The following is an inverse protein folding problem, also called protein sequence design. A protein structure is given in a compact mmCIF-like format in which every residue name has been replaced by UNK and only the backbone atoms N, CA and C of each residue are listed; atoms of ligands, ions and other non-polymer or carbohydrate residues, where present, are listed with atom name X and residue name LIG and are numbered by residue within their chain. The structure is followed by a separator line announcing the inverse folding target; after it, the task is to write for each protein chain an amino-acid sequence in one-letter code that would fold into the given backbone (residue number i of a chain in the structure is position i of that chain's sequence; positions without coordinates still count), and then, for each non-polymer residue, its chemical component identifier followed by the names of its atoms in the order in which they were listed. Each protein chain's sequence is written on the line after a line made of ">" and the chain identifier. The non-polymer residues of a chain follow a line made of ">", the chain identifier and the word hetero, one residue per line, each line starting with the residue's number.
data_IF_036614579195
#
_entry.id   IF_036614579195
#
_cell.length_a   1.000
_cell.length_b   1.000
_cell.length_c   1.000
_cell.angle_alpha   90.00
_cell.angle_beta   90.00
_cell.angle_gamma   90.00
#
_symmetry.space_group_name_H-M   'P 1'
#
loop_
_entity.id
_entity.type
_entity.pdbx_description
1 polymer ?
#
# COMPACT_ATOMS: atom_id res chain seq x y z
N UNK A 1 16.10 3.88 -38.29
CA UNK A 1 15.25 2.84 -37.36
C UNK A 1 16.12 3.16 -35.88
N UNK A 2 16.08 4.14 -34.98
CA UNK A 2 16.72 3.97 -33.92
C UNK A 2 16.42 3.34 -32.90
N UNK A 3 17.61 2.97 -31.99
CA UNK A 3 16.88 2.02 -30.64
C UNK A 3 16.16 2.47 -30.08
N UNK A 4 15.32 2.54 -29.38
CA UNK A 4 13.70 3.14 -29.00
C UNK A 4 14.56 2.70 -27.27
N UNK A 5 15.25 3.72 -26.20
CA UNK A 5 15.81 3.56 -25.39
C UNK A 5 14.29 4.07 -23.73
N UNK A 6 15.17 3.51 -22.59
CA UNK A 6 13.88 4.61 -21.70
C UNK A 6 14.28 6.21 -21.65
N UNK A 7 15.83 5.96 -21.97
CA UNK A 7 16.25 7.80 -22.35
C UNK A 7 15.20 8.56 -23.47
N UNK A 8 14.46 8.15 -24.34
CA UNK A 8 13.69 8.45 -25.59
C UNK A 8 12.29 8.62 -24.75
N UNK A 9 11.73 7.43 -23.99
CA UNK A 9 10.66 8.35 -23.31
C UNK A 9 10.49 9.02 -22.04
N UNK A 10 12.17 9.15 -21.71
CA UNK A 10 12.32 10.42 -20.79
C UNK A 10 11.98 11.58 -21.14
N UNK A 11 12.78 11.44 -22.83
CA UNK A 11 12.72 12.81 -23.10
C UNK A 11 11.37 13.16 -23.96
N UNK A 12 10.37 12.50 -24.25
CA UNK A 12 9.11 12.47 -24.50
C UNK A 12 8.49 12.95 -23.68
N UNK A 13 8.41 12.47 -22.31
CA UNK A 13 7.60 12.80 -20.99
C UNK A 13 8.07 14.40 -21.08
N UNK A 14 9.31 15.16 -21.33
CA UNK A 14 9.81 16.47 -20.67
C UNK A 14 9.00 17.39 -21.98
N UNK A 15 8.83 16.86 -23.43
CA UNK A 15 8.30 17.30 -24.25
C UNK A 15 7.08 17.98 -23.61
N UNK A 16 5.71 16.40 -23.36
CA UNK A 16 4.48 16.70 -22.97
C UNK A 16 4.44 17.41 -21.71
N UNK A 17 5.90 17.39 -20.60
CA UNK A 17 5.46 18.42 -19.15
C UNK A 17 5.30 19.85 -20.01
N UNK A 18 6.64 20.08 -21.04
CA UNK A 18 6.82 21.51 -21.43
C UNK A 18 4.85 22.21 -22.25
N UNK A 19 4.86 21.18 -22.90
CA UNK A 19 3.48 21.64 -23.53
C UNK A 19 2.79 21.79 -22.48
N UNK A 20 2.59 20.71 -21.66
CA UNK A 20 0.71 21.10 -20.61
C UNK A 20 1.74 22.48 -20.36
N UNK A 21 2.79 23.18 -19.62
CA UNK A 21 2.87 24.34 -18.22
C UNK A 21 3.20 25.35 -19.22
N UNK A 22 3.44 25.72 -20.97
CA UNK A 22 3.37 26.54 -21.61
C UNK A 22 2.51 26.89 -22.60
N UNK A 23 1.79 25.29 -22.99
CA UNK A 23 0.52 25.62 -24.05
C UNK A 23 1.40 25.69 -25.35
N UNK A 24 2.39 25.72 -25.51
CA UNK A 24 3.12 25.19 -26.78
C UNK A 24 4.72 24.19 -26.75
N UNK A 25 4.61 23.65 -27.82
CA UNK A 25 5.97 22.81 -27.76
C UNK A 25 7.10 23.84 -27.66
N UNK A 26 7.84 22.94 -27.27
CA UNK A 26 9.76 23.59 -27.29
C UNK A 26 9.94 23.98 -28.35
N UNK A 27 10.50 22.70 -28.96
CA UNK A 27 10.69 22.97 -30.55
C UNK A 27 10.29 22.13 -31.48
N UNK A 28 9.99 22.47 -32.95
CA UNK A 28 8.36 21.85 -33.58
C UNK A 28 9.61 20.98 -34.64
N UNK A 29 10.82 20.89 -34.32
CA UNK A 29 11.58 19.76 -35.02
C UNK A 29 12.97 19.90 -34.34
N UNK A 30 13.55 18.33 -34.88
CA UNK A 30 15.14 18.14 -34.73
C UNK A 30 15.62 19.69 -34.20
N UNK A 31 15.84 19.90 -36.26
CA UNK A 31 16.71 20.84 -36.72
C UNK A 31 16.33 21.96 -35.64
N UNK A 32 15.71 22.69 -35.40
CA UNK A 32 15.26 23.38 -34.79
C UNK A 32 15.76 23.74 -33.17
N UNK A 33 15.82 22.00 -32.07
CA UNK A 33 16.71 21.88 -31.04
C UNK A 33 18.28 22.28 -31.26
N UNK A 34 18.69 21.54 -32.29
CA UNK A 34 19.89 21.17 -33.00
C UNK A 34 20.47 22.81 -32.91
N UNK A 35 19.63 23.77 -33.74
CA UNK A 35 19.74 25.08 -34.10
C UNK A 35 20.21 25.79 -32.82
N UNK A 36 19.72 25.67 -31.63
CA UNK A 36 19.63 26.48 -30.35
C UNK A 36 20.55 25.77 -29.25
N UNK A 37 21.47 24.63 -30.04
CA UNK A 37 22.43 24.07 -28.90
C UNK A 37 22.59 22.91 -28.31
N UNK A 38 21.46 22.24 -28.84
CA UNK A 38 20.81 21.00 -28.15
C UNK A 38 19.58 21.22 -26.75
N UNK A 39 19.46 22.17 -26.50
CA UNK A 39 19.10 22.20 -25.35
C UNK A 39 17.71 23.27 -25.06
N UNK A 40 16.97 23.78 -23.99
CA UNK A 40 16.27 24.53 -24.02
C UNK A 40 17.06 26.16 -23.53
N UNK A 41 16.86 27.07 -24.33
CA UNK A 41 17.65 28.17 -23.89
C UNK A 41 16.67 28.88 -22.79
N UNK A 42 17.51 30.02 -21.82
CA UNK A 42 17.15 30.80 -20.59
C UNK A 42 15.53 30.92 -20.91
N UNK A 43 15.05 31.82 -22.06
CA UNK A 43 14.03 32.37 -22.48
C UNK A 43 12.75 31.35 -22.94
N UNK A 44 13.46 29.99 -22.79
CA UNK A 44 12.65 29.20 -23.31
C UNK A 44 12.38 28.53 -22.02
N UNK A 45 12.78 28.96 -21.11
CA UNK A 45 12.60 27.98 -19.51
C UNK A 45 11.06 27.92 -19.54
N UNK A 46 10.21 27.10 -18.70
CA UNK A 46 9.01 26.95 -18.58
C UNK A 46 8.05 28.15 -17.87
N UNK A 47 8.97 28.74 -16.30
CA UNK A 47 8.37 29.63 -15.62
C UNK A 47 8.82 31.12 -16.31
N UNK A 48 10.06 31.14 -17.16
CA UNK A 48 9.89 32.44 -18.31
C UNK A 48 8.80 32.32 -19.19
N UNK A 49 8.30 31.65 -19.88
CA UNK A 49 7.14 31.55 -20.33
C UNK A 49 5.37 31.46 -20.01
N UNK A 50 5.37 31.09 -18.59
CA UNK A 50 4.34 30.77 -17.79
C UNK A 50 4.57 31.19 -16.41
N UNK A 51 4.38 32.34 -16.10
CA UNK A 51 4.65 32.97 -14.59
C UNK A 51 4.30 32.12 -13.73
N UNK A 52 3.37 31.34 -13.66
CA UNK A 52 2.42 30.50 -12.76
C UNK A 52 2.60 29.16 -12.70
N UNK A 53 4.36 28.90 -13.63
CA UNK A 53 4.72 27.63 -13.24
C UNK A 53 6.11 27.89 -12.47
N UNK A 54 6.16 26.84 -11.65
CA UNK A 54 6.95 26.69 -10.69
C UNK A 54 8.37 26.59 -11.26
N UNK A 55 9.88 26.93 -10.40
CA UNK A 55 10.89 26.84 -11.43
C UNK A 55 11.01 25.30 -11.35
N UNK A 56 10.78 24.60 -10.06
CA UNK A 56 11.27 23.37 -10.41
C UNK A 56 11.54 22.51 -11.54
N UNK A 57 9.93 23.33 -12.60
CA UNK A 57 9.54 22.42 -13.68
C UNK A 57 10.98 22.99 -14.63
N UNK A 58 11.27 23.86 -14.42
CA UNK A 58 12.52 24.64 -15.11
C UNK A 58 14.07 23.56 -15.22
N UNK A 59 13.79 23.14 -14.27
CA UNK A 59 15.01 21.54 -13.80
C UNK A 59 14.69 20.57 -14.70
N UNK A 60 13.46 20.14 -14.10
CA UNK A 60 13.17 18.90 -15.30
C UNK A 60 12.92 18.99 -16.13
N UNK A 61 12.19 20.20 -17.12
CA UNK A 61 12.56 20.32 -18.46
C UNK A 61 13.86 20.54 -19.25
N UNK A 62 14.78 21.36 -18.69
CA UNK A 62 16.14 21.33 -18.72
C UNK A 62 16.91 20.19 -18.82
N UNK A 63 16.48 19.23 -17.91
CA UNK A 63 17.32 17.36 -17.44
C UNK A 63 16.74 16.99 -18.47
N UNK A 64 15.37 16.92 -19.00
CA UNK A 64 15.12 15.82 -19.99
C UNK A 64 15.18 16.38 -21.29
N UNK A 65 14.74 17.30 -21.73
CA UNK A 65 14.76 17.94 -23.19
C UNK A 65 16.40 18.37 -23.81
N UNK A 66 16.78 17.54 -23.88
CA UNK A 66 18.39 17.54 -24.16
C UNK A 66 18.64 16.35 -25.27
N UNK A 67 19.27 16.62 -26.31
CA UNK A 67 19.77 16.41 -27.85
C UNK A 67 20.83 15.04 -27.24
N UNK A 68 21.92 15.29 -26.21
CA UNK A 68 22.58 14.09 -25.57
C UNK A 68 22.07 13.44 -24.65
N UNK A 69 21.57 12.16 -25.07
CA UNK A 69 20.75 11.35 -24.17
C UNK A 69 21.70 11.23 -22.75
N UNK A 70 23.32 11.03 -22.68
CA UNK A 70 24.12 11.11 -21.94
C UNK A 70 23.96 12.37 -20.69
N UNK A 71 23.15 13.29 -20.74
CA UNK A 71 22.98 14.07 -20.00
C UNK A 71 21.66 14.07 -19.32
N UNK A 72 20.95 13.31 -20.13
CA UNK A 72 19.01 13.41 -19.47
C UNK A 72 19.08 12.65 -18.64
N UNK A 73 18.51 12.17 -17.30
CA UNK A 73 18.12 11.29 -16.33
C UNK A 73 17.52 10.18 -17.02
N UNK A 74 18.56 9.12 -16.55
CA UNK A 74 18.23 7.61 -17.10
C UNK A 74 16.94 6.85 -17.09
N UNK A 75 15.72 7.36 -16.46
CA UNK A 75 14.83 6.28 -15.96
C UNK A 75 13.54 7.58 -15.66
N UNK A 76 12.36 7.38 -15.80
CA UNK A 76 11.11 8.01 -15.11
C UNK A 76 11.29 8.31 -13.59
N UNK A 77 12.11 6.99 -12.97
CA UNK A 77 12.57 6.88 -11.23
C UNK A 77 12.77 8.15 -10.64
N UNK A 78 13.69 8.29 -11.44
CA UNK A 78 15.07 9.33 -11.34
C UNK A 78 14.00 10.73 -10.73
N UNK A 79 13.01 10.62 -12.56
CA UNK A 79 12.15 12.35 -12.26
C UNK A 79 11.42 12.34 -11.66
N UNK A 80 10.74 11.22 -10.82
CA UNK A 80 9.63 11.19 -10.36
C UNK A 80 10.46 11.56 -8.65
N UNK A 81 11.49 10.76 -8.01
CA UNK A 81 11.74 10.85 -6.94
C UNK A 81 12.76 12.61 -6.77
N UNK A 82 12.48 13.31 -8.39
CA UNK A 82 12.95 14.28 -7.77
C UNK A 82 12.09 15.34 -7.75
N UNK A 83 11.09 14.98 -8.26
CA UNK A 83 10.11 15.55 -8.42
C UNK A 83 9.26 15.58 -6.72
N UNK A 84 9.27 14.34 -6.03
CA UNK A 84 8.73 13.91 -4.95
C UNK A 84 9.32 14.76 -3.78
N UNK A 85 11.26 15.06 -3.97
CA UNK A 85 12.05 15.48 -2.99
C UNK A 85 11.67 17.29 -2.96
N UNK A 86 11.87 17.85 -4.10
CA UNK A 86 12.20 19.13 -4.79
C UNK A 86 10.77 19.56 -4.39
N UNK A 87 9.81 19.10 -5.07
CA UNK A 87 8.46 20.20 -5.28
C UNK A 87 7.62 19.60 -4.53
N UNK A 88 7.58 18.36 -3.82
CA UNK A 88 6.22 18.01 -3.18
C UNK A 88 6.72 18.34 -1.40
N UNK A 89 8.09 18.01 -1.00
CA UNK A 89 8.44 18.29 -0.01
C UNK A 89 8.83 19.77 0.44
N UNK A 90 9.46 20.15 -0.01
CA UNK A 90 9.96 21.17 -0.46
C UNK A 90 8.61 22.44 -0.60
N UNK A 91 7.70 22.44 -1.40
CA UNK A 91 6.77 23.31 -1.48
C UNK A 91 5.41 22.91 -0.10
N UNK A 92 5.44 21.99 -0.26
CA UNK A 92 4.00 21.03 0.40
C UNK A 92 4.02 21.07 1.92
N UNK A 93 5.37 20.11 2.05
CA UNK A 93 5.94 19.99 3.68
C UNK A 93 5.79 21.73 4.57
N UNK A 94 6.12 22.80 3.76
CA UNK A 94 6.03 23.94 4.40
C UNK A 94 4.74 24.65 3.82
N UNK A 95 3.31 24.05 3.98
CA UNK A 95 2.29 24.56 4.25
C UNK A 95 1.93 24.51 4.87
N UNK A 96 1.50 25.55 5.84
CA UNK A 96 0.20 25.79 6.97
C UNK A 96 -0.31 24.08 7.01
N UNK A 97 -0.41 23.62 8.24
CA UNK A 97 -0.55 22.46 8.42
C UNK A 97 -2.54 22.18 8.19
N UNK A 98 -2.85 21.67 7.32
CA UNK A 98 -4.61 21.97 7.35
C UNK A 98 -4.88 21.59 8.42
N UNK A 99 -6.16 22.38 8.71
CA UNK A 99 -7.07 22.46 9.96
C UNK A 99 -7.45 21.21 10.80
N UNK A 100 -7.50 20.46 9.76
CA UNK A 100 -7.67 18.76 10.27
C UNK A 100 -6.28 17.79 9.93
N UNK A 101 -5.11 18.15 9.96
CA UNK A 101 -4.43 17.70 9.73
C UNK A 101 -3.30 17.18 11.39
N UNK A 102 -3.45 16.01 11.40
CA UNK A 102 -3.38 15.57 12.75
C UNK A 102 -2.36 14.24 12.48
N UNK A 103 -1.37 14.22 13.73
CA UNK A 103 -0.11 13.44 14.16
C UNK A 103 -0.97 11.82 14.31
N UNK A 104 -0.04 11.09 14.35
CA UNK A 104 -0.79 9.58 14.22
C UNK A 104 -1.56 9.37 15.59
N UNK A 105 -1.16 9.71 16.48
CA UNK A 105 -1.24 9.71 17.90
C UNK A 105 -2.43 10.55 18.21
N UNK A 106 -2.99 11.16 17.51
CA UNK A 106 -4.08 11.69 18.02
C UNK A 106 -5.23 11.43 17.02
N UNK A 107 -5.10 10.72 16.19
CA UNK A 107 -6.32 10.51 15.60
C UNK A 107 -7.84 9.92 16.20
N UNK A 108 -8.56 10.38 16.17
CA UNK A 108 -9.98 9.34 16.58
C UNK A 108 -11.00 9.91 16.23
N UNK A 109 -11.98 9.11 16.64
CA UNK A 109 -13.52 8.92 15.86
C UNK A 109 -13.43 10.50 15.83
N UNK A 110 -14.59 10.33 14.22
CA UNK A 110 -15.55 12.16 13.85
C UNK A 110 -13.97 12.94 13.24
N UNK A 111 -12.55 12.55 13.03
CA UNK A 111 -11.42 13.42 12.47
C UNK A 111 -12.09 13.13 10.90
N UNK A 112 -11.63 13.80 10.18
CA UNK A 112 -11.51 14.03 9.08
C UNK A 112 -10.18 13.64 8.15
N UNK A 113 -9.94 12.98 7.57
CA UNK A 113 -8.86 12.42 7.12
C UNK A 113 -7.86 12.90 5.54
N UNK A 114 -9.22 13.31 5.16
CA UNK A 114 -9.45 13.94 3.73
C UNK A 114 -11.21 13.89 3.69
N UNK A 115 -11.01 15.15 2.34
CA UNK A 115 -12.60 15.67 2.29
C UNK A 115 -13.60 14.56 2.29
N UNK A 116 -12.97 13.24 2.27
CA UNK A 116 -14.29 12.71 1.37
C UNK A 116 -14.34 11.65 2.89
N UNK A 117 -13.21 11.22 3.35
CA UNK A 117 -13.11 10.13 4.66
C UNK A 117 -13.47 10.98 5.70
N UNK A 118 -14.36 10.29 6.43
CA UNK A 118 -13.97 10.55 8.22
C UNK A 118 -14.14 9.42 9.30
N UNK A 119 -13.68 9.04 10.33
CA UNK A 119 -13.17 8.28 10.65
C UNK A 119 -14.55 8.13 11.76
N UNK A 120 -15.44 6.50 11.71
CA UNK A 120 -16.13 6.90 12.65
C UNK A 120 -16.10 5.85 14.13
N UNK A 121 -15.49 4.70 13.97
CA UNK A 121 -14.71 4.02 15.48
C UNK A 121 -13.53 3.48 15.25
N UNK A 122 -12.65 3.17 16.07
CA UNK A 122 -11.19 2.45 15.97
C UNK A 122 -11.54 1.04 15.81
N UNK A 123 -11.16 0.22 15.53
CA UNK A 123 -11.03 -1.01 15.39
C UNK A 123 -10.12 -1.85 16.00
N UNK A 124 -9.05 -1.02 15.81
CA UNK A 124 -7.80 -1.76 16.37
C UNK A 124 -6.11 -0.92 16.30
N UNK A 125 -5.85 -1.07 17.27
CA UNK A 125 -4.24 -0.60 16.89
C UNK A 125 -3.11 -1.26 16.72
N UNK A 126 -2.32 -1.27 16.43
CA UNK A 126 -1.23 -2.30 16.14
C UNK A 126 0.52 -1.23 16.30
N UNK A 127 1.51 -2.02 16.36
CA UNK A 127 2.69 -1.01 16.51
C UNK A 127 3.07 -0.44 15.32
N UNK A 128 2.36 -0.18 14.02
CA UNK A 128 2.65 0.28 12.55
C UNK A 128 1.61 0.80 12.35
N UNK A 129 0.28 0.67 12.85
CA UNK A 129 -0.77 1.54 12.20
C UNK A 129 -1.81 1.13 12.84
N UNK A 130 -2.91 2.07 12.56
CA UNK A 130 -4.54 1.94 13.42
C UNK A 130 -5.41 1.69 11.95
N UNK A 131 -6.28 1.18 12.56
CA UNK A 131 -7.74 0.58 11.72
C UNK A 131 -8.78 1.30 12.27
N UNK A 132 -9.71 1.85 11.49
CA UNK A 132 -10.60 2.53 11.73
C UNK A 132 -11.93 2.33 11.14
N UNK A 133 -12.91 1.97 11.58
CA UNK A 133 -14.27 2.15 10.67
C UNK A 133 -14.27 3.46 10.63
N UNK A 134 -14.46 3.84 8.71
CA UNK A 134 -14.77 5.08 8.43
C UNK A 134 -16.19 5.30 7.63
N UNK A 135 -16.69 6.46 7.44
CA UNK A 135 -17.79 6.88 6.43
C UNK A 135 -16.97 7.62 5.53
N UNK A 136 -17.55 7.05 3.99
CA UNK A 136 -17.65 8.21 2.70
C UNK A 136 -18.49 8.94 2.87
N UNK A 137 -18.01 10.64 2.77
CA UNK A 137 -19.10 11.73 2.94
C UNK A 137 -20.05 11.86 2.19
N UNK A 138 -19.43 11.48 0.81
CA UNK A 138 -20.20 11.81 -0.90
C UNK A 138 -20.74 10.69 -0.38
N UNK A 139 -21.13 9.70 0.16
CA UNK A 139 -21.88 8.32 -0.51
C UNK A 139 -22.43 7.42 1.23
N UNK A 140 -23.68 8.66 1.13
CA UNK A 140 -24.42 8.26 2.39
C UNK A 140 -24.36 6.76 2.96
N UNK A 141 -24.47 5.87 3.99
CA UNK A 141 -24.31 4.73 4.27
C UNK A 141 -23.08 3.88 4.14
N UNK A 142 -22.84 4.48 3.08
CA UNK A 142 -20.98 3.44 2.23
C UNK A 142 -20.02 3.47 3.90
N UNK A 143 -20.13 2.30 4.53
CA UNK A 143 -18.94 1.83 5.29
C UNK A 143 -17.55 1.68 4.89
N UNK A 144 -16.60 1.68 5.37
CA UNK A 144 -14.75 1.23 4.69
C UNK A 144 -14.41 0.84 6.33
N UNK A 145 -13.40 0.13 6.12
CA UNK A 145 -12.21 0.08 6.73
C UNK A 145 -10.83 0.91 6.36
N UNK A 146 -10.44 1.77 7.32
CA UNK A 146 -9.18 2.35 7.04
C UNK A 146 -8.27 2.00 7.87
N UNK A 147 -7.18 1.97 7.03
CA UNK A 147 -5.45 1.40 8.16
C UNK A 147 -4.75 2.51 7.70
N UNK A 148 -4.20 3.26 8.96
CA UNK A 148 -3.47 4.24 8.38
C UNK A 148 -2.27 4.23 9.28
N UNK A 149 -1.40 4.26 8.40
CA UNK A 149 0.33 3.79 9.06
C UNK A 149 1.01 4.83 9.61
N UNK A 150 1.95 4.67 10.77
CA UNK A 150 2.55 5.31 11.33
C UNK A 150 3.85 6.10 10.23
N UNK A 151 4.20 7.40 11.17
CA UNK A 151 5.05 8.05 10.52
C UNK A 151 6.38 7.01 10.51
N UNK A 152 7.32 7.02 9.29
CA UNK A 152 8.27 6.30 9.22
C UNK A 152 8.13 4.58 8.68
N UNK A 153 7.09 4.18 8.04
CA UNK A 153 6.48 3.36 7.68
C UNK A 153 6.58 3.67 5.93
N UNK A 154 7.48 2.65 5.53
CA UNK A 154 8.03 3.31 4.36
C UNK A 154 6.46 3.05 3.52
N UNK A 155 6.56 4.22 2.39
CA UNK A 155 5.87 4.83 1.32
C UNK A 155 5.93 3.19 0.46
N UNK A 156 6.67 3.04 0.06
CA UNK A 156 6.80 2.02 -1.00
C UNK A 156 6.29 0.64 -0.46
N UNK A 157 6.58 0.20 0.76
CA UNK A 157 5.71 -1.19 1.09
C UNK A 157 4.65 -1.08 1.07
N UNK A 158 4.16 -0.26 1.50
CA UNK A 158 2.27 -0.03 1.14
C UNK A 158 1.71 -0.04 -0.11
N UNK A 159 2.54 0.89 -1.08
CA UNK A 159 2.24 0.98 -2.26
C UNK A 159 1.77 -0.55 -2.92
N UNK A 160 3.59 -1.46 -2.66
CA UNK A 160 3.83 -2.66 -3.10
C UNK A 160 2.52 -3.49 -2.35
N UNK A 161 1.88 -3.63 -1.09
CA UNK A 161 1.42 -4.41 -1.15
C UNK A 161 0.16 -3.86 -1.52
N UNK A 162 -0.46 -2.92 -1.94
CA UNK A 162 -2.09 -2.66 -2.20
C UNK A 162 -1.85 -3.27 -3.76
N UNK A 163 -1.03 -2.98 -4.50
CA UNK A 163 -0.65 -3.18 -6.30
C UNK A 163 -0.71 -4.59 -5.94
N UNK A 164 -0.52 -5.49 -5.03
CA UNK A 164 -0.17 -6.94 -4.89
C UNK A 164 -1.84 -7.45 -4.86
N UNK A 165 -2.57 -6.51 -4.20
CA UNK A 165 -4.01 -7.11 -3.80
C UNK A 165 -5.31 -6.33 -4.25
N UNK A 166 -4.77 -5.35 -5.16
CA UNK A 166 -5.86 -4.02 -5.73
C UNK A 166 -6.97 -5.33 -6.60
N UNK A 167 -6.29 -5.70 -7.31
CA UNK A 167 -6.91 -6.82 -8.47
C UNK A 167 -7.52 -8.32 -7.55
N UNK A 168 -7.12 -8.41 -6.11
CA UNK A 168 -7.58 -9.93 -5.29
C UNK A 168 -9.33 -9.21 -5.35
N UNK A 169 -9.90 -10.61 -5.66
CA UNK A 169 -11.07 -10.55 -5.39
C UNK A 169 -11.83 -12.10 -5.22
N UNK A 170 -11.81 -12.17 -3.96
CA UNK A 170 -12.22 -13.62 -3.40
C UNK A 170 -13.41 -13.53 -2.65
N UNK A 171 -14.86 -14.03 -2.29
CA UNK A 171 -15.83 -13.74 -1.32
C UNK A 171 -14.66 -13.90 0.47
N UNK A 172 -13.97 -14.68 0.20
CA UNK A 172 -13.51 -14.62 1.62
C UNK A 172 -12.07 -14.20 1.82
N UNK A 173 -12.22 -12.91 1.22
CA UNK A 173 -10.57 -12.17 0.83
C UNK A 173 -11.25 -10.49 1.19
N UNK A 174 -10.79 -9.80 2.25
CA UNK A 174 -11.04 -8.55 2.37
C UNK A 174 -10.63 -7.68 0.53
N UNK A 175 -11.60 -6.88 0.40
CA UNK A 175 -11.41 -6.23 -0.86
C UNK A 175 -10.82 -4.69 -0.43
N UNK A 176 -9.40 -4.70 -1.33
CA UNK A 176 -8.83 -3.45 -1.28
C UNK A 176 -9.73 -2.08 -2.59
N UNK A 177 -9.62 -1.14 -2.09
CA UNK A 177 -10.08 -0.07 -2.98
C UNK A 177 -9.28 0.88 -3.28
N UNK A 178 -8.57 1.81 -2.45
CA UNK A 178 -7.91 2.44 -3.06
C UNK A 178 -6.61 2.50 -1.59
N UNK A 179 -5.27 3.11 -2.12
CA UNK A 179 -4.39 4.06 -1.41
C UNK A 179 -4.41 5.69 -0.83
N UNK A 180 -4.19 5.95 -0.08
CA UNK A 180 -4.52 7.36 0.06
C UNK A 180 -3.19 8.32 0.64
N UNK A 181 -2.88 9.56 0.89
CA UNK A 181 -2.58 10.26 2.19
C UNK A 181 -3.61 11.31 2.84
N UNK A 182 -3.40 10.97 3.92
CA UNK A 182 -3.96 12.32 5.19
C UNK A 182 -4.14 13.47 4.93
N UNK A 183 -4.95 14.65 5.03
CA UNK A 183 -4.27 15.65 5.39
C UNK A 183 -2.93 15.92 6.67
N UNK A 184 -2.58 14.89 7.14
CA UNK A 184 -1.49 14.87 8.25
C UNK A 184 -0.14 14.61 6.97
N UNK A 185 -0.25 13.83 6.15
CA UNK A 185 0.57 13.49 5.58
C UNK A 185 0.84 11.81 5.45
N UNK A 186 0.04 11.48 6.45
CA UNK A 186 0.11 9.57 6.77
C UNK A 186 -0.53 8.87 5.54
N UNK A 187 -0.03 7.95 5.32
CA UNK A 187 -0.29 7.24 4.19
C UNK A 187 -1.58 5.98 5.14
N UNK A 188 -2.57 5.63 4.38
CA UNK A 188 -3.27 5.25 4.03
C UNK A 188 -3.78 4.43 3.08
N UNK A 189 -4.74 3.34 3.66
CA UNK A 189 -5.45 2.26 3.08
C UNK A 189 -7.15 1.57 3.09
N UNK A 190 -7.61 2.20 2.09
CA UNK A 190 -9.38 2.15 2.47
C UNK A 190 -9.71 0.45 1.87
N UNK A 191 -10.41 -0.22 2.21
CA UNK A 191 -11.15 -1.34 2.07
C UNK A 191 -12.24 -1.56 2.17
N UNK A 192 -13.19 -2.54 1.99
CA UNK A 192 -14.25 -2.97 2.92
C UNK A 192 -14.03 -3.29 4.39
N UNK A 193 -15.39 -2.61 4.36
CA UNK A 193 -15.70 -3.24 6.08
C UNK A 193 -16.39 -4.40 6.36
N UNK A 194 -15.99 -5.06 6.78
CA UNK A 194 -16.46 -6.72 7.19
C UNK A 194 -17.51 -6.60 8.31
N UNK A 195 -18.61 -6.17 8.69
CA UNK A 195 -19.40 -6.50 9.65
C UNK A 195 -19.38 -7.67 10.64
N UNK A 196 -18.15 -8.05 11.56
CA UNK A 196 -18.50 -9.21 12.24
C UNK A 196 -17.61 -9.09 13.27
N UNK A 197 -17.04 -9.81 13.61
CA UNK A 197 -16.23 -10.11 14.67
C UNK A 197 -14.85 -10.62 14.70
N UNK A 198 -13.48 -10.53 14.78
CA UNK A 198 -12.52 -11.84 14.59
C UNK A 198 -12.58 -12.54 15.43
N UNK A 199 -12.40 -14.31 15.33
CA UNK A 199 -12.25 -15.46 15.01
C UNK A 199 -11.47 -15.79 17.05
N UNK A 200 -10.34 -14.64 17.07
CA UNK A 200 -9.61 -14.39 18.51
C UNK A 200 -10.80 -14.41 19.80
N UNK A 201 -11.76 -13.56 19.31
CA UNK A 201 -13.23 -13.54 20.30
C UNK A 201 -13.62 -15.13 20.46
N UNK A 202 -13.43 -16.00 19.77
CA UNK A 202 -14.28 -17.50 19.86
C UNK A 202 -13.56 -18.23 20.35
N UNK A 203 -12.15 -18.04 19.91
CA UNK A 203 -10.95 -18.60 20.71
C UNK A 203 -10.59 -18.46 22.05
N UNK A 204 -11.09 -17.30 22.76
CA UNK A 204 -10.84 -17.04 24.21
C UNK A 204 -12.06 -16.97 24.71
N UNK A 205 -13.25 -17.58 24.17
CA UNK A 205 -14.48 -17.24 25.19
C UNK A 205 -14.94 -18.88 25.17
N UNK A 206 -16.16 -18.80 26.27
CA UNK A 206 -16.64 -20.48 26.72
C UNK A 206 -17.24 -20.89 25.31
N UNK A 207 -17.45 -20.37 24.28
CA UNK A 207 -18.56 -21.18 23.31
C UNK A 207 -17.66 -21.21 22.59
N UNK A 208 -17.49 -22.93 22.18
CA UNK A 208 -16.99 -23.13 20.41
C UNK A 208 -18.15 -23.60 19.27
N UNK A 209 -17.31 -23.51 18.20
CA UNK A 209 -18.09 -23.11 16.69
C UNK A 209 -18.59 -24.79 16.52
N UNK A 210 -20.30 -24.80 16.40
CA UNK A 210 -20.55 -25.63 15.67
C UNK A 210 -19.70 -27.24 14.75
N UNK A 211 -19.68 -28.16 14.48
CA UNK A 211 -18.75 -29.07 13.29
C UNK A 211 -19.24 -28.29 12.30
N UNK A 212 -20.18 -27.82 11.77
CA UNK A 212 -20.91 -27.72 10.46
C UNK A 212 -20.18 -26.21 9.99
N UNK A 213 -20.23 -25.42 11.21
CA UNK A 213 -19.30 -23.66 11.04
C UNK A 213 -17.94 -24.26 10.98
N UNK A 214 -17.34 -25.36 11.58
CA UNK A 214 -15.59 -25.13 11.72
C UNK A 214 -15.41 -26.20 10.00
N UNK A 215 -16.37 -26.90 9.21
CA UNK A 215 -16.24 -27.04 8.01
C UNK A 215 -16.33 -26.47 7.36
N UNK A 216 -17.05 -25.08 7.39
CA UNK A 216 -17.39 -24.26 6.97
C UNK A 216 -15.87 -22.95 6.49
N UNK A 217 -15.69 -23.04 7.91
CA UNK A 217 -14.23 -22.47 8.27
C UNK A 217 -12.96 -22.62 7.27
N UNK A 218 -12.93 -24.10 7.95
CA UNK A 218 -11.45 -25.21 6.87
C UNK A 218 -12.06 -24.52 5.54
N UNK A 219 -12.99 -25.14 4.85
CA UNK A 219 -13.43 -25.33 3.17
C UNK A 219 -13.49 -23.10 2.52
N UNK A 220 -13.81 -22.93 3.43
CA UNK A 220 -13.47 -21.08 2.71
C UNK A 220 -12.49 -20.48 3.15
N UNK A 221 -11.36 -20.99 4.60
CA UNK A 221 -10.31 -20.56 4.11
C UNK A 221 -8.83 -21.20 3.13
N UNK A 222 -9.41 -23.02 3.20
CA UNK A 222 -8.90 -23.00 2.05
C UNK A 222 -9.05 -22.52 0.70
N UNK A 223 -10.43 -22.45 0.59
CA UNK A 223 -10.36 -21.95 -0.82
C UNK A 223 -9.74 -20.56 -0.78
N UNK A 224 -9.59 -19.30 0.43
CA UNK A 224 -8.70 -18.57 -0.08
C UNK A 224 -7.59 -17.82 -0.21
N UNK A 225 -6.89 -19.52 0.56
CA UNK A 225 -5.12 -19.48 0.57
C UNK A 225 -5.22 -20.24 -0.81
N UNK A 226 -5.75 -21.01 -1.03
CA UNK A 226 -5.56 -21.60 -2.94
C UNK A 226 -5.74 -20.85 -4.11
N UNK A 227 -6.85 -19.60 -3.53
CA UNK A 227 -6.54 -18.64 -4.46
C UNK A 227 -5.60 -17.54 -4.35
N UNK A 228 -5.15 -17.34 -3.18
CA UNK A 228 -3.52 -15.97 -3.33
C UNK A 228 -2.71 -17.24 -4.26
N UNK A 229 -2.62 -18.03 -3.14
CA UNK A 229 -1.17 -19.11 -3.83
C UNK A 229 -1.03 -19.21 -5.52
N UNK A 230 -2.29 -19.51 -6.13
CA UNK A 230 -2.36 -19.65 -7.82
C UNK A 230 -1.69 -18.11 -8.11
N UNK A 231 -1.60 -17.42 -7.37
CA UNK A 231 -1.12 -15.93 -8.02
C UNK A 231 0.08 -15.44 -7.76
N UNK A 232 0.91 -16.51 -6.94
CA UNK A 232 2.09 -16.31 -5.91
C UNK A 232 2.01 -15.12 -4.69
N UNK A 233 0.61 -15.52 -4.58
CA UNK A 233 0.74 -14.40 -3.31
C UNK A 233 0.46 -15.29 -1.76
N UNK A 234 1.27 -14.55 -0.86
CA UNK A 234 1.27 -15.57 0.52
C UNK A 234 0.72 -14.20 1.66
N UNK A 235 -0.20 -15.17 2.34
CA UNK A 235 -0.75 -14.17 3.03
C UNK A 235 0.22 -13.46 4.38
N UNK A 236 1.14 -14.41 4.84
CA UNK A 236 2.10 -14.14 5.85
C UNK A 236 1.83 -13.98 7.05
N UNK A 237 0.90 -13.69 7.83
CA UNK A 237 0.14 -13.60 8.63
C UNK A 237 -1.20 -14.28 9.08
N UNK A 238 -1.46 -15.09 8.82
CA UNK A 238 -2.67 -15.75 9.14
C UNK A 238 -2.72 -16.50 10.63
N UNK A 239 -4.02 -15.66 11.50
CA UNK A 239 -3.96 -16.15 13.13
C UNK A 239 -5.17 -15.93 13.38
N UNK A 240 -6.06 -16.30 14.16
CA UNK A 240 -7.76 -15.46 14.63
C UNK A 240 -7.80 -14.30 14.37
N UNK A 241 -7.10 -13.22 15.23
CA UNK A 241 -7.25 -11.69 15.07
C UNK A 241 -7.35 -11.46 13.14
N UNK A 242 -6.54 -12.15 12.66
CA UNK A 242 -6.92 -12.08 11.16
C UNK A 242 -8.04 -12.44 9.95
N UNK A 243 -8.80 -13.19 10.90
CA UNK A 243 -10.40 -13.93 10.52
C UNK A 243 -11.46 -13.42 11.01
N UNK A 244 -12.12 -12.72 10.55
CA UNK A 244 -13.39 -12.00 10.71
C UNK A 244 -14.53 -13.20 10.37
N UNK A 245 -15.42 -13.17 11.43
CA UNK A 245 -16.49 -13.91 11.40
C UNK A 245 -17.72 -13.12 11.07
N UNK A 246 -17.97 -12.93 9.77
CA UNK A 246 -19.58 -11.82 10.00
C UNK A 246 -20.73 -11.71 10.26
N UNK A 247 -21.45 -11.52 10.41
CA UNK A 247 -22.55 -11.85 10.63
C UNK A 247 -23.16 -12.73 9.32
N UNK A 248 -22.99 -12.38 8.32
CA UNK A 248 -23.69 -13.51 7.73
C UNK A 248 -23.41 -14.89 7.04
N UNK A 249 -22.62 -15.35 8.47
CA UNK A 249 -21.89 -16.22 8.72
C UNK A 249 -20.91 -16.72 7.82
N UNK A 250 -20.54 -15.55 6.71
CA UNK A 250 -19.09 -15.98 6.33
C UNK A 250 -17.44 -15.75 7.00
N UNK A 251 -16.66 -16.53 6.74
CA UNK A 251 -15.58 -15.86 7.18
C UNK A 251 -14.61 -15.16 6.07
N UNK A 252 -13.78 -14.14 6.66
CA UNK A 252 -13.31 -13.14 5.90
C UNK A 252 -11.61 -13.11 6.01
N UNK A 253 -10.84 -13.14 5.43
CA UNK A 253 -9.07 -13.16 5.59
C UNK A 253 -8.79 -11.63 5.40
N UNK A 254 -8.41 -10.96 6.75
CA UNK A 254 -8.31 -9.60 6.34
C UNK A 254 -6.23 -9.21 6.80
N UNK A 255 -6.05 -8.19 6.78
CA UNK A 255 -4.34 -7.79 7.01
C UNK A 255 -3.77 -8.47 7.10
N UNK A 256 -3.05 -8.53 5.10
CA UNK A 256 -2.09 -8.51 4.56
C UNK A 256 -1.08 -8.24 5.51
N UNK A 257 -0.32 -9.34 5.37
CA UNK A 257 1.78 -8.85 5.53
C UNK A 257 2.80 -9.22 4.38
N UNK A 258 1.69 -8.73 3.07
CA UNK A 258 2.69 -9.33 1.96
C UNK A 258 3.44 -8.19 2.20
N UNK A 259 4.63 -8.44 2.55
CA UNK A 259 5.87 -6.98 3.06
C UNK A 259 6.80 -8.00 1.39
N UNK A 260 6.63 -6.70 0.72
CA UNK A 260 7.66 -6.77 -0.04
C UNK A 260 9.17 -7.65 -0.55
N UNK A 261 9.75 -7.77 -1.22
CA UNK A 261 10.63 -8.12 -2.32
C UNK A 261 12.14 -8.27 -0.97
N UNK A 262 11.56 -8.01 0.12
CA UNK A 262 13.17 -7.57 0.69
C UNK A 262 13.22 -9.04 1.78
N UNK A 263 13.67 -9.91 1.38
CA UNK A 263 13.89 -11.40 2.05
C UNK A 263 14.49 -11.16 3.06
N UNK A 264 15.09 -10.19 3.41
CA UNK A 264 15.84 -9.95 4.83
C UNK A 264 15.12 -9.37 6.14
N UNK A 265 13.77 -9.16 6.03
CA UNK A 265 13.71 -8.83 7.45
C UNK A 265 12.75 -9.75 7.76
N UNK A 266 13.15 -11.28 8.35
CA UNK A 266 12.63 -12.17 8.70
C UNK A 266 12.21 -12.27 10.06
N UNK A 267 13.01 -10.85 10.69
CA UNK A 267 12.86 -10.38 12.18
C UNK A 267 11.81 -9.94 12.40
N UNK A 268 10.47 -9.22 11.56
CA UNK A 268 9.34 -8.45 11.64
C UNK A 268 8.12 -9.48 10.79
N UNK A 269 8.22 -10.34 10.34
CA UNK A 269 7.41 -11.09 8.98
C UNK A 269 6.71 -12.72 10.07
N UNK A 270 5.34 -11.90 10.28
CA UNK A 270 4.70 -13.34 11.24
C UNK A 270 4.07 -12.92 12.83
N UNK A 271 3.59 -14.00 13.31
CA UNK A 271 3.68 -14.10 14.82
C UNK A 271 3.56 -15.35 15.32
N UNK A 272 5.17 -15.35 15.92
CA UNK A 272 5.42 -16.06 16.49
C UNK A 272 4.40 -17.72 16.61
N UNK A 273 3.97 -17.44 17.18
CA UNK A 273 2.77 -19.23 17.88
C UNK A 273 2.34 -20.07 16.38
N UNK A 274 2.10 -18.89 15.30
CA UNK A 274 1.83 -19.79 13.98
C UNK A 274 3.03 -19.67 13.09
N UNK A 275 3.97 -19.18 13.22
CA UNK A 275 5.23 -19.22 12.38
C UNK A 275 5.70 -20.60 12.09
N UNK A 276 5.54 -21.52 11.32
CA UNK A 276 6.45 -22.78 10.28
C UNK A 276 7.57 -23.08 10.90
N UNK A 277 7.86 -23.99 11.78
CA UNK A 277 9.34 -24.23 12.32
C UNK A 277 10.31 -24.05 10.93
N UNK A 278 10.31 -24.20 10.02
CA UNK A 278 11.08 -24.39 8.47
C UNK A 278 11.59 -22.69 8.81
N UNK A 279 11.08 -21.48 8.88
CA UNK A 279 11.19 -20.52 8.65
C UNK A 279 11.97 -19.74 10.25
N UNK A 280 11.37 -21.26 11.39
CA UNK A 280 12.26 -20.25 12.46
C UNK A 280 13.62 -20.68 12.43
N UNK A 281 13.92 -21.46 11.65
CA UNK A 281 15.52 -22.31 12.34
C UNK A 281 16.29 -21.61 11.02
N UNK A 282 16.35 -20.75 10.27
CA UNK A 282 16.64 -19.98 9.62
C UNK A 282 17.43 -21.10 7.74
N UNK A 283 16.87 -22.05 7.83
CA UNK A 283 17.06 -23.08 7.13
C UNK A 283 16.47 -22.59 5.47
N UNK A 284 15.07 -21.59 5.63
CA UNK A 284 14.67 -21.49 4.38
C UNK A 284 14.25 -19.53 4.48
N UNK A 285 15.06 -18.73 3.94
CA UNK A 285 14.28 -17.38 3.89
C UNK A 285 13.27 -17.10 2.98
N UNK A 286 12.52 -18.18 2.71
CA UNK A 286 11.28 -18.09 1.30
C UNK A 286 10.35 -18.46 1.94
N UNK A 287 9.36 -17.65 2.27
CA UNK A 287 8.43 -18.18 2.57
C UNK A 287 7.32 -18.82 1.57
N UNK A 288 6.88 -19.89 1.87
CA UNK A 288 6.61 -20.58 1.19
C UNK A 288 4.85 -21.17 0.93
N UNK A 289 4.13 -21.38 -0.05
CA UNK A 289 2.43 -21.58 0.46
C UNK A 289 2.12 -22.72 1.31
N UNK A 290 3.35 -23.60 1.97
CA UNK A 290 3.50 -24.20 3.08
C UNK A 290 3.04 -23.67 4.49
N UNK A 291 3.86 -22.58 4.52
CA UNK A 291 3.63 -21.86 5.68
C UNK A 291 2.54 -21.49 6.00
N UNK A 292 1.39 -20.57 5.37
CA UNK A 292 0.22 -20.01 5.49
C UNK A 292 -0.80 -21.18 5.43
N UNK A 293 -0.11 -22.40 4.90
CA UNK A 293 -0.99 -23.52 5.00
C UNK A 293 -1.12 -24.28 7.03
N UNK A 294 0.16 -23.92 7.68
CA UNK A 294 0.52 -24.10 8.40
C UNK A 294 -0.23 -23.49 9.75
N UNK A 295 -0.31 -22.14 9.50
CA UNK A 295 -0.58 -21.16 10.28
C UNK A 295 -1.91 -20.98 10.44
N UNK A 296 -3.07 -21.71 9.39
CA UNK A 296 -4.13 -21.94 9.23
C UNK A 296 -4.66 -23.41 10.18
N UNK A 297 -3.20 -24.71 9.79
CA UNK A 297 -3.30 -25.27 10.78
C UNK A 297 -3.32 -24.84 12.60
N UNK A 298 -2.73 -24.09 12.55
CA UNK A 298 -2.40 -23.49 14.11
C UNK A 298 -3.59 -22.80 14.63
N UNK A 299 -4.71 -21.75 13.37
CA UNK A 299 -5.65 -21.25 13.41
C UNK A 299 -6.50 -22.60 14.06
N UNK A 300 -6.98 -23.29 12.93
CA UNK A 300 -8.07 -24.52 13.46
C UNK A 300 -8.08 -24.65 14.61
N UNK A 301 -6.52 -25.53 14.78
CA UNK A 301 -6.50 -26.16 16.26
C UNK A 301 -6.58 -25.62 17.48
N UNK A 302 -6.36 -24.05 17.46
CA UNK A 302 -6.69 -23.25 18.57
C UNK A 302 -7.62 -22.78 18.61
N UNK A 303 -8.89 -22.93 17.61
CA UNK A 303 -10.41 -22.49 17.48
C UNK A 303 -11.02 -23.97 17.81
N UNK A 304 -10.38 -25.08 17.62
CA UNK A 304 -11.05 -26.27 18.45
C UNK A 304 -10.94 -26.59 19.76
N UNK A 305 -9.72 -26.27 20.04
CA UNK A 305 -9.42 -26.28 21.48
C UNK A 305 -8.76 -25.43 22.32
N UNK A 306 -9.22 -24.01 22.54
CA UNK A 306 -8.90 -22.84 22.85
C UNK A 306 -7.40 -23.13 23.54
N UNK A 307 -6.32 -23.80 22.80
CA UNK A 307 -5.35 -23.86 23.08
C UNK A 307 -4.22 -23.76 22.34
N UNK A 308 -3.09 -23.73 22.29
CA UNK A 308 -2.14 -24.19 21.38
C UNK A 308 -1.68 -25.47 21.38
N UNK A 309 -0.92 -26.11 20.52
CA UNK A 309 -0.76 -27.70 20.07
C UNK A 309 0.52 -27.85 20.68
N UNK A 310 0.89 -26.90 21.32
CA UNK A 310 2.49 -26.91 22.50
C UNK A 310 1.84 -26.44 23.47
N UNK A 311 2.94 -26.42 24.99
CA UNK A 311 2.85 -26.18 26.05
C UNK A 311 3.17 -24.92 26.05
N UNK A 312 2.77 -23.99 26.28
CA UNK A 312 3.32 -22.36 26.54
C UNK A 312 2.54 -21.55 25.21
N UNK A 313 3.30 -20.40 25.00
CA UNK A 313 3.28 -19.11 23.81
C UNK A 313 4.17 -19.59 23.39
N UNK A 314 4.92 -20.33 23.02
CA UNK A 314 6.37 -20.71 22.65
C UNK A 314 6.35 -22.25 21.60
N UNK A 315 6.48 -22.38 20.52
CA UNK A 315 6.95 -23.76 19.75
C UNK A 315 8.36 -23.68 20.50
N UNK A 316 8.55 -25.11 21.24
CA UNK A 316 9.40 -26.09 21.57
C UNK A 316 10.56 -26.01 20.85
#
# INVERSE_FOLDING_TARGET
>A
IGDYSPSSDVYSFGVIVYELMVGELPFSNYLQLKAKGGSLTEDMMPSNRNPNVDPWVDIVCSRIIVEDASHRWSNIEEICDYIFEEAIEKKYGQQEKHPEAKDWSELKNGDMITPEISLYKELGEGGFSKVFQAIHTLQPGAMFAVKIFKEGVSPQSTIDEFNALKDVSHPNIVRFKFNGITYGGLFYTLMEFINGKDIREYCLGDKYFTLPIIYKFIHEMASALVYLHARKLRHRDIKPENIIFEKSGKFVLIDFNIATSNVHDLDKVGTWPYLAPDLMNGQTMQWEDSADTFALGITLYELLTHSYPWPGKRIP
#
